data_IF_489006435756
#
_entry.id   IF_489006435756
#
_cell.length_a   1.000
_cell.length_b   1.000
_cell.length_c   1.000
_cell.angle_alpha   90.00
_cell.angle_beta   90.00
_cell.angle_gamma   90.00
#
_symmetry.space_group_name_H-M   'P 1'
#
loop_
_entity.id
_entity.type
_entity.pdbx_description
1 polymer ?
#
# COMPACT_ATOMS: atom_id res chain seq x y z
N UNK A 1 -4.44 -9.59 21.36
CA UNK A 1 -3.32 -9.38 21.09
C UNK A 1 -3.63 -9.33 19.54
N UNK A 2 -2.97 -8.20 18.42
CA UNK A 2 -2.98 -8.40 17.22
C UNK A 2 -2.24 -9.72 16.82
N UNK A 3 -3.20 -10.50 16.35
CA UNK A 3 -1.90 -11.80 16.26
C UNK A 3 -1.64 -11.18 14.46
N UNK A 4 -0.08 -10.93 14.50
CA UNK A 4 0.00 -10.60 12.94
C UNK A 4 0.42 -12.13 12.74
N UNK A 5 -0.48 -11.87 11.64
CA UNK A 5 -0.40 -13.06 10.56
C UNK A 5 1.14 -12.71 9.74
N UNK A 6 1.88 -13.84 9.67
CA UNK A 6 2.87 -13.65 8.76
C UNK A 6 2.73 -13.45 7.30
N UNK A 7 2.87 -12.37 6.13
CA UNK A 7 2.28 -12.29 5.54
C UNK A 7 3.63 -13.19 4.07
N UNK A 8 3.17 -13.56 3.02
CA UNK A 8 3.97 -14.36 2.09
C UNK A 8 4.40 -12.96 1.38
N UNK A 9 5.70 -13.37 1.03
CA UNK A 9 6.10 -11.94 0.11
C UNK A 9 5.83 -11.93 -1.06
N UNK A 10 5.08 -12.83 -1.80
CA UNK A 10 4.43 -12.33 -2.96
C UNK A 10 3.24 -11.59 -2.71
N UNK A 11 2.74 -11.70 -1.95
CA UNK A 11 1.34 -11.32 -1.45
C UNK A 11 1.93 -9.71 -0.93
N UNK A 12 2.97 -10.03 -0.29
CA UNK A 12 3.09 -8.27 0.77
C UNK A 12 4.09 -7.32 -0.66
N UNK A 13 4.64 -8.23 -1.43
CA UNK A 13 5.01 -7.24 -2.80
C UNK A 13 4.22 -6.60 -4.03
N UNK A 14 2.80 -7.30 -3.81
CA UNK A 14 2.07 -6.95 -4.78
C UNK A 14 1.21 -6.11 -4.19
N UNK A 15 1.36 -5.60 -2.44
CA UNK A 15 0.55 -5.00 -1.92
C UNK A 15 1.53 -3.51 -2.36
N UNK A 16 3.10 -3.83 -2.16
CA UNK A 16 3.43 -2.32 -2.00
C UNK A 16 3.25 -1.83 -3.49
N UNK A 17 3.21 -3.25 -4.61
CA UNK A 17 3.38 -2.38 -6.21
C UNK A 17 2.17 -1.67 -6.37
N UNK A 18 0.74 -2.31 -6.16
CA UNK A 18 -0.35 -1.19 -6.04
C UNK A 18 -0.20 0.27 -5.39
N UNK A 19 0.59 0.35 -4.59
CA UNK A 19 0.86 1.73 -3.46
C UNK A 19 1.60 2.51 -4.48
N UNK A 20 3.10 1.89 -4.45
CA UNK A 20 3.98 2.52 -5.82
C UNK A 20 3.21 3.08 -6.61
N UNK A 21 2.88 2.27 -7.25
CA UNK A 21 1.53 2.45 -8.72
C UNK A 21 0.60 3.70 -8.50
N UNK A 22 0.02 3.88 -7.25
CA UNK A 22 -0.95 4.50 -6.81
C UNK A 22 -0.31 6.31 -6.61
N UNK A 23 1.58 6.17 -5.64
CA UNK A 23 2.11 7.14 -5.75
C UNK A 23 2.77 7.95 -7.08
N UNK A 24 3.28 7.25 -8.15
CA UNK A 24 3.69 7.19 -9.33
C UNK A 24 2.27 8.37 -10.09
N UNK A 25 0.93 8.24 -10.27
CA UNK A 25 0.21 8.34 -11.02
C UNK A 25 -0.40 9.81 -10.55
N UNK A 26 -0.39 10.02 -8.90
CA UNK A 26 -0.59 10.95 -8.10
C UNK A 26 0.80 11.98 -8.54
N UNK A 27 1.49 11.76 -8.13
CA UNK A 27 3.31 12.54 -8.63
C UNK A 27 3.25 13.13 -10.42
N UNK A 28 2.01 12.45 -10.56
CA UNK A 28 2.34 12.75 -12.47
C UNK A 28 1.52 13.46 -12.89
N UNK A 29 0.41 13.77 -11.98
CA UNK A 29 -0.83 14.36 -11.76
C UNK A 29 -1.75 14.12 -12.44
N UNK A 30 -2.02 12.46 -12.84
CA UNK A 30 -2.77 12.01 -13.65
C UNK A 30 -4.00 11.90 -12.45
N UNK A 31 -5.44 11.69 -13.14
CA UNK A 31 -6.46 11.27 -12.13
C UNK A 31 -6.37 9.87 -11.73
N UNK A 32 -6.51 10.19 -10.35
CA UNK A 32 -5.77 8.95 -9.21
C UNK A 32 -6.21 9.85 -7.64
N UNK A 33 -7.49 8.99 -6.87
CA UNK A 33 -7.58 9.02 -5.44
C UNK A 33 -6.69 9.33 -4.72
N UNK A 34 -6.47 10.52 -3.75
CA UNK A 34 -5.57 9.96 -2.82
C UNK A 34 -5.69 9.10 -2.05
N UNK A 35 -4.54 9.05 -1.05
CA UNK A 35 -4.53 7.66 -0.40
C UNK A 35 -5.67 7.94 0.76
N UNK A 36 -6.36 6.41 1.34
CA UNK A 36 -6.66 6.23 2.62
C UNK A 36 -5.84 6.67 3.82
N UNK A 37 -6.38 6.78 4.98
CA UNK A 37 -5.05 6.56 6.27
C UNK A 37 -4.55 5.21 6.40
N UNK A 38 -5.53 4.29 5.93
CA UNK A 38 -5.49 3.11 5.71
C UNK A 38 -4.74 2.27 4.93
N UNK A 39 -4.51 2.15 3.45
CA UNK A 39 -3.56 2.15 2.32
C UNK A 39 -2.41 3.38 2.81
N UNK A 40 -2.49 4.58 3.34
CA UNK A 40 -1.33 4.74 3.84
C UNK A 40 -0.50 4.48 4.87
N UNK A 41 -0.87 3.81 6.13
CA UNK A 41 -0.64 2.70 7.42
C UNK A 41 0.04 1.49 6.32
N UNK A 42 -0.84 1.13 5.48
CA UNK A 42 -0.56 -0.18 4.69
C UNK A 42 1.24 -0.17 4.47
N UNK A 43 1.66 1.15 3.51
CA UNK A 43 2.65 1.52 3.27
C UNK A 43 4.13 1.07 4.40
N UNK A 44 3.43 1.17 5.36
CA UNK A 44 4.40 1.48 6.68
C UNK A 44 4.52 0.45 7.98
N UNK A 45 3.55 0.27 7.70
CA UNK A 45 3.41 -0.97 9.17
C UNK A 45 1.54 -2.20 8.82
N UNK A 46 2.29 -2.85 7.52
CA UNK A 46 1.17 -4.47 7.71
C UNK A 46 1.41 -5.17 8.71
N UNK A 47 -0.20 -5.27 9.08
CA UNK A 47 -0.23 -6.27 10.30
C UNK A 47 0.44 -7.74 9.95
#
# INVERSE_FOLDING_TARGET
>A
TMDRKTIDLDQGWAHMQSGITKLKRILEGLPEPQFSSEEYMMLYTYP
#
